data_IF_598619091478
#
_entry.id   IF_598619091478
#
_cell.length_a   1.000
_cell.length_b   1.000
_cell.length_c   1.000
_cell.angle_alpha   90.00
_cell.angle_beta   90.00
_cell.angle_gamma   90.00
#
_symmetry.space_group_name_H-M   'P 1'
#
loop_
_entity.id
_entity.type
_entity.pdbx_description
1 polymer ?
#
# COMPACT_ATOMS: atom_id res chain seq x y z
N UNK A 1 -29.02 76.09 -19.73
CA UNK A 1 -29.22 75.87 -17.83
C UNK A 1 -28.28 74.31 -18.10
N UNK A 2 -26.67 74.96 -17.51
CA UNK A 2 -25.72 74.10 -17.63
C UNK A 2 -25.41 73.54 -16.17
N UNK A 3 -25.36 72.26 -15.84
CA UNK A 3 -25.46 71.77 -14.25
C UNK A 3 -23.61 71.40 -14.07
N UNK A 4 -23.40 72.70 -13.50
CA UNK A 4 -21.85 72.35 -13.09
C UNK A 4 -21.16 70.88 -12.15
N UNK A 5 -20.07 70.55 -12.36
CA UNK A 5 -20.13 68.88 -12.18
C UNK A 5 -18.45 69.73 -11.08
N UNK A 6 -18.58 68.99 -9.79
CA UNK A 6 -17.47 69.93 -8.85
C UNK A 6 -16.60 68.96 -9.21
N UNK A 7 -15.18 68.81 -8.97
CA UNK A 7 -13.87 68.93 -9.06
C UNK A 7 -13.94 67.99 -7.39
N UNK A 8 -13.47 66.94 -7.12
CA UNK A 8 -12.86 66.33 -6.31
C UNK A 8 -11.52 66.36 -6.06
N UNK A 9 -10.49 66.78 -4.97
CA UNK A 9 -9.04 67.25 -4.96
C UNK A 9 -8.47 65.70 -4.35
N UNK A 10 -7.41 65.57 -4.76
CA UNK A 10 -6.61 64.50 -4.59
C UNK A 10 -6.14 63.81 -3.00
N UNK A 11 -6.49 63.64 -2.45
CA UNK A 11 -5.78 63.08 -1.12
C UNK A 11 -6.92 62.32 0.06
N UNK A 12 -7.95 61.16 -0.80
CA UNK A 12 -8.32 60.24 0.54
C UNK A 12 -8.06 59.13 0.26
N UNK A 13 -6.62 58.70 1.37
CA UNK A 13 -6.15 56.89 1.63
C UNK A 13 -7.34 56.58 2.38
N UNK A 14 -8.45 56.11 1.16
CA UNK A 14 -9.23 54.98 1.71
C UNK A 14 -8.33 53.79 2.38
N UNK A 15 -8.54 54.33 3.78
CA UNK A 15 -8.27 52.73 4.98
C UNK A 15 -9.16 51.20 4.78
N UNK A 16 -9.04 50.57 3.74
CA UNK A 16 -10.02 49.23 3.62
C UNK A 16 -9.45 48.48 4.91
N UNK A 17 -11.28 48.49 5.61
CA UNK A 17 -11.25 48.21 7.27
C UNK A 17 -12.08 46.61 6.72
N UNK A 18 -11.71 45.87 6.17
CA UNK A 18 -12.40 44.61 5.18
C UNK A 18 -10.78 43.39 5.40
N UNK A 19 -10.36 43.44 6.37
CA UNK A 19 -9.08 42.01 6.70
C UNK A 19 -9.04 41.71 7.95
N UNK A 20 -10.22 41.76 8.70
CA UNK A 20 -10.30 41.07 9.94
C UNK A 20 -10.74 39.59 9.60
N UNK A 21 -9.78 38.75 9.02
CA UNK A 21 -10.10 37.03 8.98
C UNK A 21 -10.57 36.91 10.33
N UNK A 22 -11.65 36.36 10.14
CA UNK A 22 -12.61 36.02 11.45
C UNK A 22 -11.66 34.29 11.76
N UNK A 23 -11.02 34.27 13.01
CA UNK A 23 -10.72 33.77 13.32
C UNK A 23 -11.72 32.55 13.01
N UNK A 24 -11.21 31.09 12.71
CA UNK A 24 -12.94 29.93 13.11
C UNK A 24 -13.35 30.36 14.57
N UNK A 25 -14.37 29.85 14.21
CA UNK A 25 -14.70 30.04 15.82
C UNK A 25 -14.52 28.46 16.13
N UNK A 26 -13.55 28.28 17.62
CA UNK A 26 -13.88 26.87 17.93
C UNK A 26 -14.56 26.12 17.94
N UNK A 27 -15.28 25.46 17.17
CA UNK A 27 -16.24 24.48 17.09
C UNK A 27 -16.62 24.13 18.65
N UNK A 28 -17.76 24.53 18.87
CA UNK A 28 -18.24 23.87 20.43
C UNK A 28 -17.92 22.13 20.94
N UNK A 29 -17.08 21.81 21.21
CA UNK A 29 -16.87 20.11 21.71
C UNK A 29 -18.56 19.58 21.13
N UNK A 30 -18.13 18.61 20.12
CA UNK A 30 -19.07 17.61 19.83
C UNK A 30 -19.77 16.99 20.93
N UNK A 31 -20.71 17.54 21.70
CA UNK A 31 -21.57 16.42 22.67
C UNK A 31 -21.52 15.09 22.09
N UNK A 32 -21.40 14.00 22.81
CA UNK A 32 -21.70 12.43 22.17
C UNK A 32 -22.70 12.27 23.12
N UNK A 33 -23.86 12.03 22.85
CA UNK A 33 -24.96 11.54 23.56
C UNK A 33 -24.55 10.08 24.19
N UNK A 34 -25.04 10.15 25.24
CA UNK A 34 -24.60 8.81 26.07
C UNK A 34 -24.92 7.55 25.93
N UNK A 35 -25.75 7.35 24.36
CA UNK A 35 -26.39 6.37 24.27
C UNK A 35 -25.93 5.49 23.06
N UNK A 36 -24.46 6.36 22.82
CA UNK A 36 -23.62 6.00 21.60
C UNK A 36 -22.59 4.82 22.92
N UNK A 37 -22.88 4.27 23.73
CA UNK A 37 -22.06 3.44 24.31
C UNK A 37 -22.90 2.32 24.49
N UNK A 38 -22.49 1.62 24.00
CA UNK A 38 -22.51 0.20 23.78
C UNK A 38 -21.89 -0.53 24.88
N UNK A 39 -22.92 -1.29 25.77
CA UNK A 39 -22.65 -2.30 26.47
C UNK A 39 -23.08 -3.72 25.56
N UNK A 40 -22.37 -4.87 25.80
CA UNK A 40 -23.11 -6.49 25.13
C UNK A 40 -24.65 -6.14 24.50
N UNK A 41 -24.88 -6.91 23.54
CA UNK A 41 -25.98 -6.87 22.89
C UNK A 41 -26.42 -8.30 23.31
N UNK A 42 -25.48 -9.31 23.47
CA UNK A 42 -26.05 -10.74 23.53
C UNK A 42 -25.95 -11.30 25.01
N UNK A 43 -26.67 -11.65 25.32
CA UNK A 43 -26.70 -12.50 26.81
C UNK A 43 -25.44 -13.25 26.85
N UNK A 44 -25.04 -13.60 28.33
CA UNK A 44 -24.47 -14.50 28.75
C UNK A 44 -24.83 -15.82 29.41
N UNK A 45 -24.63 -16.50 28.74
CA UNK A 45 -25.24 -18.04 28.46
C UNK A 45 -24.04 -18.60 29.98
N UNK A 46 -24.34 -18.80 31.08
CA UNK A 46 -24.20 -19.63 32.16
C UNK A 46 -24.84 -20.56 32.27
N UNK A 47 -24.08 -22.13 33.07
CA UNK A 47 -24.76 -23.09 32.80
C UNK A 47 -24.83 -23.33 34.60
N UNK A 48 -26.20 -23.38 34.45
CA UNK A 48 -26.43 -23.99 36.05
C UNK A 48 -27.16 -25.33 36.27
N UNK A 49 -25.73 -26.25 36.45
CA UNK A 49 -26.36 -27.75 36.59
C UNK A 49 -26.07 -28.21 34.77
N UNK A 50 -26.91 -28.70 34.43
CA UNK A 50 -27.31 -29.03 33.07
C UNK A 50 -27.88 -28.33 32.38
N UNK A 51 -28.63 -27.12 32.69
CA UNK A 51 -29.67 -25.95 32.30
C UNK A 51 -28.69 -24.84 32.18
N UNK A 52 -28.97 -24.55 30.65
CA UNK A 52 -28.34 -23.15 30.17
C UNK A 52 -28.90 -21.95 30.96
N UNK A 53 -28.93 -21.01 31.91
CA UNK A 53 -29.34 -19.96 31.86
C UNK A 53 -28.51 -18.43 31.63
N UNK A 54 -29.41 -17.53 30.92
CA UNK A 54 -29.38 -16.59 30.05
C UNK A 54 -29.52 -15.55 30.92
N UNK A 55 -28.03 -14.46 31.02
CA UNK A 55 -27.95 -13.57 32.07
C UNK A 55 -27.57 -12.24 31.19
N UNK A 56 -28.56 -10.92 31.65
CA UNK A 56 -28.21 -9.95 30.52
C UNK A 56 -26.65 -9.01 31.16
N UNK A 57 -25.73 -9.91 30.29
CA UNK A 57 -24.90 -8.67 30.77
C UNK A 57 -24.90 -6.94 31.25
N UNK A 58 -24.04 -6.70 31.93
CA UNK A 58 -23.83 -4.94 31.55
C UNK A 58 -22.55 -5.10 31.79
N UNK A 59 -21.33 -5.32 31.13
CA UNK A 59 -20.32 -5.74 30.97
C UNK A 59 -20.16 -4.72 29.54
N UNK A 60 -19.10 -3.38 29.05
CA UNK A 60 -18.82 -3.23 27.76
C UNK A 60 -18.50 -4.15 26.72
N UNK A 61 -19.01 -4.17 26.02
CA UNK A 61 -18.55 -4.75 24.64
C UNK A 61 -17.36 -5.30 24.36
N UNK A 62 -16.58 -4.44 24.04
CA UNK A 62 -14.81 -4.13 23.90
C UNK A 62 -14.04 -4.15 25.06
N UNK A 63 -13.37 -4.75 25.21
CA UNK A 63 -12.49 -4.69 26.77
C UNK A 63 -11.20 -4.74 25.85
N UNK A 64 -10.54 -3.83 26.25
CA UNK A 64 -8.86 -3.46 26.43
C UNK A 64 -7.86 -4.28 26.51
N UNK A 65 -7.05 -4.99 25.98
CA UNK A 65 -6.03 -6.07 25.97
C UNK A 65 -4.79 -5.64 25.93
N UNK A 66 -3.87 -5.23 24.99
CA UNK A 66 -3.12 -4.16 24.63
C UNK A 66 -2.97 -3.12 23.90
N UNK A 67 -1.45 -2.77 24.24
CA UNK A 67 -1.44 -1.99 23.19
C UNK A 67 -0.73 -2.28 22.19
N UNK A 68 -1.65 -2.17 20.94
CA UNK A 68 -0.39 -2.68 19.22
C UNK A 68 0.51 -1.73 18.55
N UNK A 69 -0.37 -0.14 18.84
CA UNK A 69 0.75 0.86 18.03
C UNK A 69 0.36 2.10 18.32
N UNK A 70 1.07 3.53 18.02
CA UNK A 70 0.38 4.57 18.27
C UNK A 70 1.22 5.75 17.48
N UNK A 71 0.36 6.15 15.69
CA UNK A 71 0.24 7.22 15.24
C UNK A 71 0.48 8.53 15.43
N UNK A 72 0.36 9.29 14.03
CA UNK A 72 0.02 10.57 14.49
C UNK A 72 -1.47 11.24 14.60
N UNK A 73 -2.21 10.02 14.14
CA UNK A 73 -3.82 10.67 14.32
C UNK A 73 -4.02 10.09 15.20
N UNK A 74 -3.53 8.58 15.89
CA UNK A 74 -4.08 8.11 16.62
C UNK A 74 -3.34 6.53 17.36
N UNK A 75 -4.11 5.93 18.40
CA UNK A 75 -3.40 5.05 19.23
C UNK A 75 -4.36 3.59 18.68
N UNK A 76 -3.95 2.72 18.08
CA UNK A 76 -4.34 1.14 18.04
C UNK A 76 -4.23 0.57 19.28
N UNK A 77 -5.65 -0.18 19.73
CA UNK A 77 -5.13 -1.28 21.05
C UNK A 77 -5.96 -2.68 20.38
N UNK A 78 -5.48 -4.07 21.13
CA UNK A 78 -5.99 -4.80 20.76
C UNK A 78 -6.91 -4.81 21.97
N UNK A 79 -8.19 -5.88 21.55
CA UNK A 79 -9.39 -5.62 22.48
C UNK A 79 -9.91 -7.37 22.09
N UNK A 80 -10.89 -7.31 23.29
CA UNK A 80 -11.70 -8.38 22.88
C UNK A 80 -13.24 -8.29 22.70
N UNK A 81 -13.82 -8.60 21.70
CA UNK A 81 -15.04 -7.84 21.46
C UNK A 81 -16.13 -9.23 22.34
N UNK A 82 -17.00 -9.22 23.41
CA UNK A 82 -17.34 -10.15 24.33
C UNK A 82 -19.02 -10.18 23.61
N UNK A 83 -19.55 -9.95 22.92
CA UNK A 83 -20.67 -10.17 22.08
C UNK A 83 -20.28 -11.54 21.24
N UNK A 84 -19.19 -11.53 20.18
CA UNK A 84 -18.80 -12.64 19.44
C UNK A 84 -17.42 -13.55 20.13
N UNK A 85 -17.17 -13.27 21.07
CA UNK A 85 -15.69 -14.02 21.86
C UNK A 85 -14.46 -14.06 20.68
N UNK A 86 -14.26 -12.62 19.85
CA UNK A 86 -12.94 -12.44 19.43
C UNK A 86 -12.51 -11.63 19.65
N UNK A 87 -10.81 -11.50 19.56
CA UNK A 87 -9.77 -10.91 19.25
C UNK A 87 -10.05 -9.77 17.68
N UNK A 88 -10.26 -8.13 18.30
CA UNK A 88 -10.45 -6.97 17.51
C UNK A 88 -8.99 -6.04 17.61
N UNK A 89 -9.08 -5.13 16.61
CA UNK A 89 -8.09 -4.06 17.10
C UNK A 89 -9.13 -2.72 16.88
N UNK A 90 -8.51 -2.25 17.96
CA UNK A 90 -9.72 -0.80 17.63
C UNK A 90 -8.65 0.50 17.70
N UNK A 91 -8.80 1.26 16.49
CA UNK A 91 -7.85 2.33 16.24
C UNK A 91 -9.00 3.66 16.83
N UNK A 92 -8.21 4.87 17.95
CA UNK A 92 -8.77 5.50 18.39
C UNK A 92 -8.29 7.04 18.62
N UNK A 93 -9.02 7.70 18.08
CA UNK A 93 -8.92 9.15 17.50
C UNK A 93 -7.87 9.66 19.17
N UNK A 94 -6.81 10.49 19.30
CA UNK A 94 -6.08 10.52 20.33
C UNK A 94 -6.24 12.11 20.61
N UNK A 95 -6.44 12.83 19.79
CA UNK A 95 -7.04 14.31 20.02
C UNK A 95 -8.44 15.04 19.23
N UNK A 96 -9.44 15.17 19.90
CA UNK A 96 -10.36 15.81 18.85
C UNK A 96 -10.70 17.21 19.16
N UNK A 97 -9.85 17.74 19.60
CA UNK A 97 -9.53 19.59 19.57
C UNK A 97 -9.56 19.81 17.91
N UNK A 98 -8.32 18.67 17.70
CA UNK A 98 -8.17 19.11 15.85
C UNK A 98 -9.08 18.50 14.89
N UNK A 99 -9.94 19.66 14.73
CA UNK A 99 -10.60 19.60 13.58
C UNK A 99 -10.45 18.62 12.15
N UNK A 100 -9.23 19.12 11.92
CA UNK A 100 -8.45 18.59 11.20
C UNK A 100 -8.21 16.81 10.90
N UNK A 101 -8.02 16.78 12.37
CA UNK A 101 -7.72 15.13 12.74
C UNK A 101 -8.82 13.86 12.69
N UNK A 102 -10.15 15.15 13.66
CA UNK A 102 -10.98 14.49 13.33
C UNK A 102 -11.84 14.06 11.77
N UNK A 103 -11.15 14.89 10.95
CA UNK A 103 -12.25 15.19 9.85
C UNK A 103 -11.45 13.79 9.10
N UNK A 104 -9.86 13.46 8.75
CA UNK A 104 -9.54 13.34 8.29
C UNK A 104 -9.35 11.18 8.66
N UNK A 105 -9.55 11.28 10.64
CA UNK A 105 -9.98 9.72 11.00
C UNK A 105 -11.82 9.55 10.32
N UNK A 106 -12.54 10.78 10.49
CA UNK A 106 -13.82 10.27 9.50
C UNK A 106 -13.62 9.70 8.46
N UNK A 107 -13.02 10.33 7.58
CA UNK A 107 -13.02 9.73 6.19
C UNK A 107 -11.91 8.72 6.31
N UNK A 108 -10.84 8.29 6.52
CA UNK A 108 -10.32 6.65 6.74
C UNK A 108 -11.44 5.53 7.11
N UNK A 109 -12.38 6.04 8.34
CA UNK A 109 -13.32 4.93 8.49
C UNK A 109 -14.17 4.66 7.07
N UNK A 110 -14.55 5.60 6.50
CA UNK A 110 -15.43 5.99 5.57
C UNK A 110 -14.96 5.43 4.11
N UNK A 111 -13.57 5.41 3.73
CA UNK A 111 -12.87 5.15 2.65
C UNK A 111 -12.36 4.00 3.19
N UNK A 112 -12.54 3.23 4.12
CA UNK A 112 -12.51 1.66 4.56
C UNK A 112 -13.55 0.79 4.93
N UNK A 113 -14.39 1.56 5.29
CA UNK A 113 -15.53 0.90 5.55
C UNK A 113 -16.86 0.53 3.69
N UNK A 114 -15.87 1.69 2.39
CA UNK A 114 -16.49 1.23 1.82
C UNK A 114 -15.98 0.85 0.56
N UNK A 115 -14.72 -0.18 0.88
CA UNK A 115 -13.62 -0.85 0.66
C UNK A 115 -13.67 -2.03 0.98
N UNK A 116 -14.10 -2.97 0.65
CA UNK A 116 -14.98 -4.31 0.85
C UNK A 116 -13.72 -5.43 -0.05
N UNK A 117 -12.92 -5.77 0.63
CA UNK A 117 -12.00 -7.04 -0.43
C UNK A 117 -11.54 -7.70 0.55
N UNK A 118 -10.60 -8.77 0.18
CA UNK A 118 -10.19 -10.09 1.10
C UNK A 118 -8.65 -9.16 1.33
N UNK A 119 -7.88 -8.90 0.55
CA UNK A 119 -6.40 -7.99 0.78
C UNK A 119 -6.82 -6.53 1.37
N UNK A 120 -7.76 -5.98 1.64
CA UNK A 120 -7.93 -5.15 2.72
C UNK A 120 -8.23 -5.01 3.71
N UNK A 121 -8.09 -4.56 5.09
CA UNK A 121 -8.24 -4.35 5.81
C UNK A 121 -9.97 -3.99 6.57
N UNK A 122 -10.74 -5.69 7.08
CA UNK A 122 -11.87 -5.01 6.83
C UNK A 122 -12.31 -4.17 8.24
N UNK A 123 -13.37 -3.33 8.12
CA UNK A 123 -14.11 -2.38 9.53
C UNK A 123 -14.98 -2.89 9.78
N UNK A 124 -15.70 -3.18 11.46
CA UNK A 124 -16.69 -4.47 11.88
C UNK A 124 -17.77 -3.12 12.61
N UNK A 125 -16.76 -2.04 13.20
CA UNK A 125 -18.20 -1.28 13.89
C UNK A 125 -17.26 0.21 13.95
N UNK A 126 -18.21 1.02 14.35
CA UNK A 126 -17.63 2.51 14.67
C UNK A 126 -17.79 2.78 15.75
N UNK A 127 -17.37 3.92 16.97
CA UNK A 127 -18.37 3.96 18.07
C UNK A 127 -17.72 5.40 18.86
N UNK A 128 -18.17 5.81 19.94
CA UNK A 128 -17.34 5.92 20.90
C UNK A 128 -16.95 6.07 21.96
N UNK A 129 -15.81 6.39 22.69
CA UNK A 129 -15.67 5.08 23.97
C UNK A 129 -16.39 5.97 25.32
N UNK A 130 -15.79 5.62 26.82
CA UNK A 130 -16.09 6.51 27.49
C UNK A 130 -15.78 8.05 27.81
N UNK A 131 -14.64 8.19 26.94
CA UNK A 131 -14.14 9.44 27.13
C UNK A 131 -14.74 10.34 26.55
N UNK A 132 -15.24 9.90 25.56
CA UNK A 132 -15.95 10.94 24.12
C UNK A 132 -15.65 10.55 23.01
N UNK A 133 -14.70 10.03 22.72
CA UNK A 133 -13.12 9.71 21.68
C UNK A 133 -13.98 8.64 20.70
N UNK A 134 -14.05 9.19 19.47
CA UNK A 134 -14.27 8.26 18.11
C UNK A 134 -13.38 7.53 18.40
N UNK A 135 -13.89 6.01 17.93
CA UNK A 135 -12.80 4.78 17.37
C UNK A 135 -13.58 4.22 16.48
N UNK A 136 -12.76 3.52 15.63
CA UNK A 136 -13.23 2.17 14.88
C UNK A 136 -12.19 0.59 15.40
N UNK A 137 -13.41 -0.48 14.95
CA UNK A 137 -13.21 -1.62 15.40
C UNK A 137 -13.31 -2.20 13.98
N UNK A 138 -11.82 -2.74 14.12
CA UNK A 138 -11.42 -3.70 12.24
C UNK A 138 -10.57 -5.14 12.91
N UNK A 139 -10.62 -5.53 11.96
CA UNK A 139 -10.41 -6.93 12.07
C UNK A 139 -8.52 -6.88 12.92
N UNK A 140 -8.35 -7.73 14.05
CA UNK A 140 -7.03 -7.84 14.52
C UNK A 140 -6.27 -8.83 13.20
N UNK A 141 -4.83 -8.58 12.76
CA UNK A 141 -4.17 -8.73 11.65
C UNK A 141 -3.09 -9.54 12.89
N UNK A 142 -2.97 -11.00 12.63
CA UNK A 142 -2.12 -12.12 13.33
C UNK A 142 -1.19 -11.93 12.17
N UNK A 143 0.21 -11.33 12.66
CA UNK A 143 1.30 -11.87 11.74
C UNK A 143 2.44 -10.71 11.84
N UNK A 144 2.89 -10.50 10.40
CA UNK A 144 4.56 -9.34 10.57
C UNK A 144 4.18 -8.31 9.62
N UNK A 145 4.50 -7.38 9.62
CA UNK A 145 4.19 -6.25 8.59
C UNK A 145 5.39 -6.59 7.63
N UNK A 146 5.00 -6.25 6.17
CA UNK A 146 6.42 -6.54 5.19
C UNK A 146 7.46 -5.84 5.45
N UNK A 147 7.76 -4.76 6.77
CA UNK A 147 9.05 -4.15 6.66
C UNK A 147 9.40 -4.79 7.40
N UNK A 148 9.05 -5.78 8.52
CA UNK A 148 9.59 -6.76 9.63
C UNK A 148 10.44 -7.30 8.65
N UNK A 149 8.92 -7.93 8.14
CA UNK A 149 10.24 -9.22 7.09
C UNK A 149 11.20 -9.29 6.12
N UNK A 150 11.00 -7.83 5.88
CA UNK A 150 12.26 -7.62 4.77
C UNK A 150 13.36 -6.84 5.72
N UNK A 151 12.76 -6.72 6.87
CA UNK A 151 14.59 -6.37 7.47
C UNK A 151 15.24 -7.59 8.27
N UNK A 152 14.37 -8.68 8.29
CA UNK A 152 14.47 -10.45 8.87
C UNK A 152 15.44 -10.76 7.26
N UNK A 153 15.00 -10.80 6.22
CA UNK A 153 15.48 -10.97 4.90
C UNK A 153 17.12 -10.09 4.78
N UNK A 154 17.36 -8.71 4.99
CA UNK A 154 18.31 -8.20 4.96
C UNK A 154 19.19 -8.88 5.88
N UNK A 155 18.97 -9.11 7.41
CA UNK A 155 19.30 -9.42 7.97
C UNK A 155 19.85 -11.16 8.05
N UNK A 156 19.71 -11.93 7.03
CA UNK A 156 20.15 -12.71 5.96
C UNK A 156 19.30 -14.05 7.28
N UNK A 157 18.18 -13.96 8.22
CA UNK A 157 17.25 -14.29 8.32
C UNK A 157 16.72 -16.39 7.77
N UNK A 158 17.55 -17.38 7.81
CA UNK A 158 17.32 -18.44 7.03
C UNK A 158 15.44 -18.98 6.71
N UNK A 159 15.18 -18.79 8.13
CA UNK A 159 13.51 -18.87 7.99
C UNK A 159 12.59 -18.01 7.22
N UNK A 160 13.13 -16.67 7.28
CA UNK A 160 12.49 -16.09 6.18
C UNK A 160 12.69 -16.52 4.94
N UNK A 161 14.02 -16.67 4.43
CA UNK A 161 14.07 -16.99 2.99
C UNK A 161 13.96 -18.00 2.50
N UNK A 162 13.61 -19.01 3.79
CA UNK A 162 12.77 -20.30 3.32
C UNK A 162 11.03 -20.36 2.84
N UNK A 163 10.68 -19.22 3.93
CA UNK A 163 9.31 -18.69 3.69
C UNK A 163 8.85 -17.81 2.56
N UNK A 164 9.86 -17.02 2.03
CA UNK A 164 10.04 -16.08 0.89
C UNK A 164 10.68 -16.12 0.11
N UNK A 165 11.14 -16.80 -0.71
CA UNK A 165 11.79 -17.55 -1.63
C UNK A 165 10.99 -16.42 -3.20
N UNK A 166 11.60 -16.20 -4.77
CA UNK A 166 11.25 -15.10 -5.26
C UNK A 166 9.90 -15.09 -5.29
N UNK A 167 9.25 -16.78 -6.04
CA UNK A 167 7.73 -16.76 -6.27
C UNK A 167 6.87 -16.20 -5.03
N UNK A 168 7.26 -16.22 -4.23
CA UNK A 168 6.02 -16.45 -2.80
C UNK A 168 6.49 -14.83 -2.52
N UNK A 169 7.36 -13.80 -3.05
CA UNK A 169 7.58 -12.52 -3.10
C UNK A 169 6.13 -11.80 -4.21
N UNK A 170 6.47 -12.76 -5.11
CA UNK A 170 5.60 -12.35 -6.35
C UNK A 170 4.35 -12.35 -6.00
N UNK A 171 3.81 -13.46 -5.25
CA UNK A 171 2.58 -14.02 -5.44
C UNK A 171 1.77 -12.77 -4.05
N UNK A 172 2.76 -12.67 -2.97
CA UNK A 172 2.40 -11.78 -1.67
C UNK A 172 1.70 -10.02 -2.82
N UNK A 173 2.68 -9.57 -3.57
CA UNK A 173 2.75 -8.60 -4.61
C UNK A 173 1.64 -8.87 -4.95
N UNK A 174 1.19 -9.60 -5.67
CA UNK A 174 0.27 -9.64 -6.78
C UNK A 174 -1.68 -9.46 -5.83
N UNK A 175 -1.29 -10.28 -4.52
CA UNK A 175 -2.21 -9.89 -3.30
C UNK A 175 -2.69 -8.21 -3.30
N UNK A 176 -1.33 -7.24 -3.08
CA UNK A 176 -1.33 -6.39 -2.79
C UNK A 176 -1.62 -5.81 -4.37
N UNK A 177 -1.76 -5.83 -5.32
CA UNK A 177 -1.89 -5.06 -6.57
C UNK A 177 -3.53 -5.51 -6.15
N UNK A 178 -3.96 -6.93 -6.87
CA UNK A 178 -5.04 -7.06 -6.08
C UNK A 178 -6.35 -6.07 -5.28
N UNK A 179 -5.79 -5.72 -3.92
CA UNK A 179 -6.60 -4.67 -3.44
C UNK A 179 -6.57 -3.46 -3.93
N UNK A 180 -5.19 -3.17 -4.24
CA UNK A 180 -5.19 -1.87 -5.14
C UNK A 180 -6.05 -1.60 -6.63
N UNK A 181 -6.00 -2.76 -7.58
CA UNK A 181 -6.74 -2.50 -8.63
C UNK A 181 -8.00 -2.61 -7.83
N UNK A 182 -8.84 -3.54 -6.91
CA UNK A 182 -10.19 -2.79 -6.48
C UNK A 182 -10.33 -1.70 -6.01
N UNK A 183 -9.23 -0.77 -5.40
CA UNK A 183 -9.64 0.43 -4.97
C UNK A 183 -9.63 1.24 -5.99
N UNK A 184 -8.91 1.03 -6.84
CA UNK A 184 -8.81 1.86 -7.69
C UNK A 184 -9.53 1.93 -9.15
N UNK A 185 -10.34 0.74 -9.28
CA UNK A 185 -11.52 0.58 -9.64
C UNK A 185 -13.47 1.21 -8.74
N UNK A 186 -13.07 1.25 -7.63
CA UNK A 186 -13.71 2.50 -6.64
C UNK A 186 -13.75 3.60 -6.99
N UNK A 187 -12.28 4.22 -7.35
CA UNK A 187 -11.98 5.72 -7.50
C UNK A 187 -11.03 6.21 -6.33
N UNK A 188 -10.94 5.02 -5.79
CA UNK A 188 -9.93 5.91 -4.34
C UNK A 188 -8.24 5.40 -4.67
N UNK A 189 -7.01 6.06 -4.13
CA UNK A 189 -6.02 6.40 -4.19
C UNK A 189 -5.26 6.47 -3.05
N UNK A 190 -4.77 5.29 -2.61
CA UNK A 190 -3.93 5.01 -1.26
C UNK A 190 -2.57 6.25 -0.68
N UNK A 191 -2.14 6.71 -1.57
CA UNK A 191 -1.32 7.24 -1.48
C UNK A 191 0.15 7.34 -0.15
N UNK A 192 -0.34 6.72 0.47
CA UNK A 192 0.71 6.06 1.37
C UNK A 192 1.06 4.58 1.96
N UNK A 193 1.54 4.13 0.15
CA UNK A 193 1.81 2.55 0.14
C UNK A 193 3.22 2.70 0.54
N UNK A 194 3.60 1.55 1.58
CA UNK A 194 4.58 1.15 2.14
C UNK A 194 5.16 0.10 2.93
N UNK A 195 5.93 -0.82 2.82
CA UNK A 195 5.77 -1.79 3.83
C UNK A 195 5.63 -1.95 5.57
N UNK A 196 5.39 -1.01 5.77
CA UNK A 196 4.74 -1.10 6.98
C UNK A 196 3.58 -1.42 7.04
N UNK A 197 2.65 -0.58 5.78
CA UNK A 197 1.05 -0.50 6.19
C UNK A 197 0.73 -2.36 5.01
N UNK A 198 1.86 -2.91 5.08
CA UNK A 198 1.32 -3.97 4.42
C UNK A 198 1.28 -5.60 5.59
N UNK A 199 0.81 -6.34 6.04
CA UNK A 199 0.50 -7.48 7.11
C UNK A 199 1.02 -8.62 6.75
N UNK A 200 1.16 -9.60 6.83
CA UNK A 200 1.35 -10.90 6.32
C UNK A 200 0.76 -11.88 7.44
N UNK A 201 0.09 -12.15 6.75
CA UNK A 201 -0.11 -13.40 8.20
C UNK A 201 0.37 -14.82 8.03
N UNK A 202 -0.03 -16.01 9.19
CA UNK A 202 0.72 -16.69 9.57
C UNK A 202 0.14 -17.81 8.34
N UNK A 203 -0.34 -18.16 7.56
CA UNK A 203 -1.47 -18.75 6.37
C UNK A 203 -1.21 -18.24 4.90
N UNK A 204 -0.09 -17.57 5.14
CA UNK A 204 0.02 -16.38 3.57
C UNK A 204 -0.94 -15.16 3.45
N UNK A 205 -1.83 -15.13 4.23
CA UNK A 205 -2.74 -13.91 4.35
C UNK A 205 -2.11 -12.38 4.12
N UNK A 206 -2.34 -11.64 2.96
CA UNK A 206 -1.87 -10.42 2.41
C UNK A 206 -2.81 -9.13 3.14
N UNK A 207 -2.86 -9.11 3.71
CA UNK A 207 -3.45 -7.19 3.56
C UNK A 207 -3.33 -5.54 3.75
N UNK A 208 -3.75 -4.89 2.90
CA UNK A 208 -3.65 -3.82 3.06
C UNK A 208 -4.34 -2.66 3.84
N UNK A 209 -3.29 -2.12 4.78
CA UNK A 209 -3.68 -1.35 5.88
C UNK A 209 -3.70 -0.03 5.87
N UNK A 210 -4.27 0.89 6.30
CA UNK A 210 -3.54 2.30 6.82
C UNK A 210 -3.94 3.43 5.44
N UNK A 211 -5.64 3.59 5.75
CA UNK A 211 -6.31 4.51 4.33
C UNK A 211 -6.38 5.80 4.94
N UNK A 212 -5.37 6.13 5.79
CA UNK A 212 -5.95 7.62 6.43
C UNK A 212 -5.19 8.52 5.57
N UNK A 213 -4.39 8.39 4.38
CA UNK A 213 -4.10 9.30 3.47
C UNK A 213 -4.97 9.29 1.96
N UNK A 214 -6.15 8.32 1.73
CA UNK A 214 -6.81 8.04 0.69
C UNK A 214 -7.56 8.72 -0.02
N UNK A 215 -7.51 8.70 -1.13
CA UNK A 215 -8.53 10.13 -1.64
C UNK A 215 -9.47 9.63 -2.96
N UNK A 216 -10.80 9.74 -2.87
CA UNK A 216 -11.59 9.64 -3.82
C UNK A 216 -11.24 10.17 -5.09
N UNK A 217 -11.21 9.95 -6.09
CA UNK A 217 -10.89 10.70 -7.45
C UNK A 217 -12.09 11.45 -8.39
N UNK A 218 -13.21 11.22 -7.65
CA UNK A 218 -14.48 11.76 -8.30
C UNK A 218 -13.97 13.38 -8.46
N UNK A 219 -14.58 13.52 -10.08
CA UNK A 219 -14.62 14.94 -10.76
C UNK A 219 -15.29 16.18 -9.68
N UNK A 220 -15.04 17.15 -9.17
CA UNK A 220 -15.60 17.92 -8.62
C UNK A 220 -15.75 17.85 -7.23
N UNK A 221 -15.43 16.94 -6.68
CA UNK A 221 -15.78 16.73 -4.92
C UNK A 221 -14.86 18.10 -4.45
N UNK A 222 -15.21 19.22 -3.91
CA UNK A 222 -14.03 20.13 -3.36
C UNK A 222 -13.22 19.21 -2.48
N UNK A 223 -12.03 19.93 -2.48
CA UNK A 223 -10.63 19.22 -1.99
C UNK A 223 -11.11 19.56 0.31
N UNK A 224 -12.14 18.56 0.51
CA UNK A 224 -12.07 18.99 1.97
C UNK A 224 -11.50 18.69 2.80
N UNK A 225 -10.24 17.86 2.30
CA UNK A 225 -9.16 17.80 3.22
C UNK A 225 -7.67 18.72 2.83
N UNK A 226 -7.78 19.72 1.56
CA UNK A 226 -6.90 20.65 1.46
C UNK A 226 -6.75 21.90 2.30
N UNK A 227 -7.83 21.92 2.97
CA UNK A 227 -7.85 23.85 2.64
C UNK A 227 -7.33 23.85 4.71
N UNK A 228 -6.75 22.38 5.19
CA UNK A 228 -5.81 23.01 6.63
C UNK A 228 -4.13 22.31 6.39
N UNK A 229 -3.54 22.72 4.66
CA UNK A 229 -2.29 23.25 4.88
C UNK A 229 -2.24 24.99 4.98
N UNK A 230 -1.42 24.97 5.61
CA UNK A 230 -1.10 26.20 5.93
C UNK A 230 -0.23 27.01 4.70
N UNK A 231 -0.63 28.36 4.94
CA UNK A 231 -0.38 28.91 3.76
C UNK A 231 1.20 29.50 3.74
N UNK A 232 2.20 28.61 4.21
CA UNK A 232 3.58 29.10 4.35
C UNK A 232 4.16 27.79 3.67
N UNK A 233 4.18 26.79 2.93
CA UNK A 233 5.00 26.28 1.94
C UNK A 233 5.86 25.20 2.86
N UNK A 234 5.71 24.65 3.96
CA UNK A 234 5.68 23.85 4.78
C UNK A 234 5.03 22.62 5.10
N UNK A 235 4.33 22.23 4.14
CA UNK A 235 3.69 20.82 4.48
C UNK A 235 4.43 19.74 4.91
N UNK A 236 5.78 19.74 5.27
CA UNK A 236 6.17 18.51 5.66
C UNK A 236 6.21 18.90 7.22
N UNK A 237 5.81 19.78 7.78
CA UNK A 237 6.05 20.16 9.91
C UNK A 237 4.65 19.90 10.22
N UNK A 238 4.39 18.72 10.75
CA UNK A 238 3.53 18.55 11.49
C UNK A 238 4.24 19.05 13.30
N UNK A 239 3.56 19.68 13.78
CA UNK A 239 4.31 20.36 14.90
C UNK A 239 4.51 18.69 16.18
N UNK A 240 6.06 18.93 16.35
CA UNK A 240 6.88 17.74 16.56
C UNK A 240 7.93 17.56 16.03
N UNK A 241 8.74 17.94 15.23
CA UNK A 241 9.57 18.00 14.20
C UNK A 241 9.25 16.16 13.55
N UNK A 242 8.21 15.47 13.50
CA UNK A 242 8.14 14.23 12.61
C UNK A 242 7.33 14.38 11.15
N UNK A 243 8.12 14.06 10.18
CA UNK A 243 7.74 14.29 9.05
C UNK A 243 7.06 13.20 8.79
N UNK A 244 5.75 13.72 8.32
CA UNK A 244 4.93 12.45 8.38
C UNK A 244 4.79 11.75 6.76
N UNK A 245 5.26 10.65 7.02
CA UNK A 245 5.56 9.19 6.30
C UNK A 245 6.93 9.46 6.01
N UNK A 246 7.25 8.63 5.81
CA UNK A 246 8.75 9.08 5.26
C UNK A 246 8.78 8.61 3.63
N UNK A 247 9.68 9.52 3.41
CA UNK A 247 9.17 10.17 1.71
C UNK A 247 9.67 9.47 1.23
N UNK A 248 10.40 8.28 1.18
CA UNK A 248 11.20 7.12 0.62
C UNK A 248 10.25 6.51 -0.52
N UNK A 249 9.17 6.37 -0.31
CA UNK A 249 7.83 5.28 -1.19
C UNK A 249 7.07 6.66 -2.01
N UNK A 250 7.10 7.84 -2.25
CA UNK A 250 6.39 8.92 -2.60
C UNK A 250 6.74 8.73 -4.33
N UNK A 251 5.62 8.78 -4.84
CA UNK A 251 6.03 9.21 -6.40
C UNK A 251 6.75 10.59 -6.68
N UNK A 252 7.24 10.74 -7.78
CA UNK A 252 7.54 12.38 -8.15
C UNK A 252 6.39 13.35 -8.27
N UNK A 253 5.80 13.34 -8.62
CA UNK A 253 4.42 14.00 -8.17
C UNK A 253 4.25 14.39 -7.19
N UNK A 254 4.33 13.26 -6.12
CA UNK A 254 3.88 13.99 -4.63
C UNK A 254 4.97 14.44 -4.12
N UNK A 255 6.21 13.65 -4.23
CA UNK A 255 7.56 14.60 -4.13
C UNK A 255 7.91 15.91 -5.07
N UNK A 256 7.10 16.63 -5.82
CA UNK A 256 6.78 17.64 -6.20
C UNK A 256 5.51 18.78 -5.41
N UNK A 257 4.66 18.33 -4.85
CA UNK A 257 3.39 18.72 -4.10
C UNK A 257 2.67 18.71 -5.22
N UNK A 258 2.55 18.44 -5.88
CA UNK A 258 1.94 18.49 -7.29
C UNK A 258 0.49 17.46 -6.89
N UNK A 259 -0.43 18.25 -6.28
CA UNK A 259 -1.60 17.39 -6.12
C UNK A 259 -2.75 17.27 -7.11
N UNK A 260 -2.92 18.25 -7.92
CA UNK A 260 -3.52 17.73 -9.13
C UNK A 260 -3.19 16.61 -9.92
N UNK A 261 -2.05 16.61 -10.08
CA UNK A 261 -1.23 15.12 -10.81
C UNK A 261 -1.69 14.20 -9.95
N UNK A 262 -2.30 13.67 -9.21
CA UNK A 262 -1.91 12.40 -8.07
C UNK A 262 -3.58 12.01 -8.19
N UNK A 263 -2.94 10.50 -9.51
CA UNK A 263 -3.84 9.71 -9.83
C UNK A 263 -3.40 8.44 -9.10
N UNK A 264 -4.23 7.01 -9.88
CA UNK A 264 -3.79 6.06 -9.40
C UNK A 264 -2.26 5.50 -10.05
N UNK A 265 -1.41 6.29 -10.80
CA UNK A 265 -0.01 6.04 -11.39
C UNK A 265 1.16 6.36 -10.03
N UNK A 266 0.62 6.89 -9.20
CA UNK A 266 1.40 7.57 -8.23
C UNK A 266 1.69 6.43 -7.40
N UNK A 267 0.19 5.46 -6.67
CA UNK A 267 0.26 4.60 -6.20
C UNK A 267 1.05 3.49 -6.84
N UNK A 268 1.22 2.85 -8.04
CA UNK A 268 1.88 2.45 -9.10
C UNK A 268 3.27 2.53 -8.77
N UNK A 269 3.57 4.08 -8.59
CA UNK A 269 4.99 4.41 -8.16
C UNK A 269 5.69 3.64 -7.06
N UNK A 270 4.63 3.90 -5.92
CA UNK A 270 5.10 3.35 -4.74
C UNK A 270 4.93 1.89 -4.46
N UNK A 271 3.98 1.40 -5.10
CA UNK A 271 3.45 -0.18 -5.17
C UNK A 271 5.07 -0.71 -5.69
N UNK A 272 5.56 -0.28 -6.85
CA UNK A 272 6.75 -0.62 -7.29
C UNK A 272 8.09 -0.78 -6.38
N UNK A 273 8.45 0.95 -6.01
CA UNK A 273 9.59 1.17 -5.25
C UNK A 273 9.22 -0.15 -3.70
N UNK A 274 7.98 -0.32 -3.41
CA UNK A 274 7.98 -1.36 -2.43
C UNK A 274 8.42 -2.57 -2.56
N UNK A 275 7.66 -2.99 -4.04
CA UNK A 275 8.07 -4.21 -4.52
C UNK A 275 10.04 -4.13 -4.99
N UNK A 276 10.11 -3.49 -5.26
CA UNK A 276 11.82 -3.24 -5.56
C UNK A 276 12.65 -3.73 -4.03
N UNK A 277 12.07 -2.96 -3.42
CA UNK A 277 12.81 -3.18 -1.50
C UNK A 277 12.25 -4.70 -1.82
N UNK A 278 11.65 -5.22 -1.81
CA UNK A 278 11.64 -6.37 -1.13
C UNK A 278 12.24 -7.60 -1.84
N UNK A 279 12.21 -7.54 -3.41
CA UNK A 279 13.17 -7.87 -4.05
C UNK A 279 14.70 -8.04 -3.85
N UNK A 280 15.23 -6.64 -3.68
CA UNK A 280 16.54 -6.60 -3.55
C UNK A 280 17.38 -6.27 -2.76
N UNK A 281 16.58 -6.39 -1.30
CA UNK A 281 16.83 -5.97 0.35
C UNK A 281 17.76 -4.68 0.36
N UNK A 282 17.23 -3.91 -0.31
CA UNK A 282 17.85 -2.32 -0.34
C UNK A 282 16.90 -1.10 -1.08
N UNK A 283 17.03 -0.26 -0.12
CA UNK A 283 15.83 0.82 -1.01
C UNK A 283 16.67 1.43 -1.76
N UNK A 284 16.44 1.44 -3.11
CA UNK A 284 16.72 2.13 -4.66
C UNK A 284 17.19 3.75 -4.44
N UNK A 285 17.19 4.56 -3.09
CA UNK A 285 17.14 6.00 -2.42
C UNK A 285 18.92 5.38 -1.44
N UNK A 286 18.98 3.84 -1.41
CA UNK A 286 20.15 3.70 -0.63
C UNK A 286 21.39 4.80 -1.02
N UNK A 287 22.15 5.40 -0.08
CA UNK A 287 22.18 5.69 1.36
C UNK A 287 21.75 7.11 1.47
N UNK A 288 20.77 7.81 1.13
CA UNK A 288 20.11 9.09 0.88
C UNK A 288 19.27 8.94 2.66
N UNK A 289 19.78 10.30 3.66
CA UNK A 289 18.93 9.87 4.60
C UNK A 289 18.16 11.53 5.02
N UNK A 290 18.70 12.48 4.73
CA UNK A 290 18.37 13.75 4.56
C UNK A 290 17.04 13.66 3.70
N UNK A 291 15.96 14.35 4.58
CA UNK A 291 14.57 14.74 3.70
C UNK A 291 15.50 15.50 2.28
N UNK A 292 15.57 16.51 2.02
CA UNK A 292 15.66 17.34 0.82
C UNK A 292 16.24 16.44 -0.06
N UNK A 293 17.22 15.78 0.25
CA UNK A 293 18.20 14.83 -0.57
C UNK A 293 17.26 13.89 -0.69
N UNK A 294 16.47 12.84 -0.23
CA UNK A 294 15.66 11.89 -0.58
C UNK A 294 13.89 12.71 -1.34
N UNK A 295 13.83 13.68 -1.18
CA UNK A 295 12.90 14.28 -2.16
C UNK A 295 13.74 14.56 -3.47
N UNK A 296 15.22 14.97 -3.68
CA UNK A 296 15.39 15.36 -4.72
C UNK A 296 15.68 14.07 -5.71
N UNK A 297 15.97 12.96 -5.13
CA UNK A 297 16.54 11.57 -5.41
C UNK A 297 15.38 10.84 -6.11
N UNK A 298 14.01 10.78 -5.21
CA UNK A 298 12.59 10.55 -5.83
C UNK A 298 12.64 11.15 -7.22
N UNK A 299 12.50 12.20 -7.47
CA UNK A 299 12.66 13.15 -8.42
C UNK A 299 13.61 12.40 -9.73
N UNK A 300 14.58 12.09 -9.64
CA UNK A 300 15.64 12.18 -10.21
C UNK A 300 16.33 10.44 -10.42
N UNK A 301 16.49 10.21 -9.04
CA UNK A 301 17.51 8.99 -9.51
C UNK A 301 16.82 8.20 -10.05
N UNK A 302 17.03 7.32 -10.72
CA UNK A 302 16.30 6.09 -11.65
C UNK A 302 17.38 4.87 -10.67
N UNK A 303 16.21 3.84 -10.55
CA UNK A 303 16.67 2.55 -9.80
C UNK A 303 17.81 1.41 -10.72
N UNK A 304 18.64 1.37 -9.80
CA UNK A 304 20.11 0.30 -10.30
C UNK A 304 18.81 -1.15 -10.25
N UNK A 305 18.81 -1.89 -11.47
CA UNK A 305 17.86 -3.15 -11.47
C UNK A 305 18.94 -3.93 -11.59
N UNK A 306 20.04 -3.73 -12.31
CA UNK A 306 20.90 -5.10 -12.97
C UNK A 306 22.26 -4.56 -12.29
N UNK A 307 22.83 -3.60 -11.92
CA UNK A 307 23.57 -3.18 -11.36
C UNK A 307 23.82 -2.99 -9.54
N UNK A 308 22.61 -3.37 -9.29
CA UNK A 308 22.79 -3.87 -7.42
C UNK A 308 23.45 -4.33 -7.11
N UNK A 309 24.47 -4.21 -5.99
CA UNK A 309 25.21 -5.16 -5.20
C UNK A 309 23.85 -6.02 -4.54
N UNK A 310 23.84 -7.11 -5.33
CA UNK A 310 23.08 -8.03 -4.73
C UNK A 310 23.11 -9.01 -3.29
N UNK A 311 22.16 -8.48 -2.50
CA UNK A 311 22.59 -9.20 -1.40
C UNK A 311 23.29 -10.49 -1.28
N UNK A 312 24.26 -11.10 -0.08
CA UNK A 312 24.59 -11.91 -0.14
C UNK A 312 23.90 -13.42 0.62
N UNK A 313 22.86 -12.91 0.84
CA UNK A 313 21.81 -14.14 1.56
C UNK A 313 20.75 -14.27 0.72
N UNK A 314 20.79 -14.36 -0.54
CA UNK A 314 20.13 -14.63 -1.73
C UNK A 314 20.40 -14.59 -3.23
N UNK A 315 19.86 -15.60 -4.21
CA UNK A 315 20.25 -15.30 -5.32
C UNK A 315 19.85 -14.24 -6.29
N UNK A 316 20.51 -14.11 -7.27
CA UNK A 316 20.10 -12.91 -8.14
C UNK A 316 19.13 -12.93 -8.62
N UNK A 317 18.45 -11.29 -8.50
CA UNK A 317 17.29 -11.33 -8.69
C UNK A 317 16.88 -11.29 -10.08
N UNK A 318 15.25 -12.50 -11.21
CA UNK A 318 15.19 -12.55 -11.69
C UNK A 318 15.44 -11.07 -12.83
N UNK A 319 15.86 -11.25 -13.91
CA UNK A 319 15.94 -9.63 -14.71
C UNK A 319 14.66 -9.73 -15.62
N UNK A 320 12.92 -10.98 -15.44
CA UNK A 320 12.56 -10.00 -16.16
C UNK A 320 11.73 -9.14 -14.95
N UNK A 321 11.87 -9.33 -13.46
CA UNK A 321 11.40 -8.54 -12.83
C UNK A 321 12.04 -7.12 -12.56
N UNK A 322 13.41 -7.05 -12.80
CA UNK A 322 14.10 -5.67 -12.85
C UNK A 322 13.63 -5.21 -14.16
N UNK A 323 13.16 -5.61 -15.08
CA UNK A 323 12.75 -4.99 -16.34
C UNK A 323 10.86 -4.41 -15.89
N UNK A 324 10.13 -5.18 -15.53
CA UNK A 324 8.96 -4.89 -14.82
C UNK A 324 9.34 -3.19 -13.59
N UNK A 325 10.57 -4.11 -13.01
CA UNK A 325 10.00 -2.75 -12.02
C UNK A 325 10.48 -1.29 -12.49
N UNK A 326 11.86 -0.90 -13.62
CA UNK A 326 11.72 -0.06 -14.48
C UNK A 326 10.65 0.72 -14.99
N UNK A 327 9.90 -0.06 -15.55
CA UNK A 327 8.80 0.25 -15.90
C UNK A 327 7.54 1.31 -15.14
N UNK A 328 7.60 0.33 -14.28
CA UNK A 328 6.32 0.71 -12.83
C UNK A 328 7.21 1.92 -12.25
N UNK A 329 8.79 2.24 -12.24
CA UNK A 329 9.28 3.47 -11.51
C UNK A 329 9.71 4.38 -12.73
N UNK A 330 8.94 4.68 -14.18
CA UNK A 330 9.26 5.63 -14.84
C UNK A 330 8.80 7.21 -14.34
N UNK A 331 9.86 7.95 -14.07
CA UNK A 331 9.82 9.28 -13.31
C UNK A 331 8.24 9.97 -13.72
N UNK A 332 7.96 9.86 -15.54
CA UNK A 332 6.82 10.40 -16.01
C UNK A 332 5.83 9.28 -15.74
N UNK A 333 4.44 9.73 -15.14
CA UNK A 333 3.62 9.16 -15.16
C UNK A 333 2.99 8.27 -16.70
N UNK A 334 3.23 9.01 -17.54
CA UNK A 334 2.72 8.43 -18.78
C UNK A 334 3.58 7.29 -19.50
N UNK A 335 4.68 7.24 -18.61
CA UNK A 335 5.19 6.34 -19.29
C UNK A 335 5.62 4.79 -18.75
N UNK A 336 4.62 4.90 -17.09
CA UNK A 336 4.62 3.78 -16.12
C UNK A 336 3.18 2.85 -17.04
N UNK A 337 3.26 2.07 -16.15
CA UNK A 337 1.55 1.00 -16.36
C UNK A 337 0.88 1.92 -16.01
N UNK A 338 -0.20 2.17 -16.87
CA UNK A 338 -1.60 3.34 -16.43
C UNK A 338 -2.60 2.62 -15.51
N UNK A 339 -2.93 1.14 -15.51
CA UNK A 339 -3.84 0.90 -14.22
C UNK A 339 -2.64 -0.40 -13.38
N UNK A 340 -3.30 -0.90 -12.21
CA UNK A 340 -2.86 -2.04 -11.62
C UNK A 340 -3.26 -2.77 -12.34
N UNK A 341 -4.31 -3.39 -13.37
CA UNK A 341 -4.49 -4.16 -14.10
C UNK A 341 -3.28 -4.59 -15.14
N UNK A 342 -2.85 -3.73 -15.25
CA UNK A 342 -1.86 -3.71 -16.39
C UNK A 342 -0.39 -4.14 -15.63
N UNK A 343 -0.64 -4.19 -14.48
CA UNK A 343 0.93 -4.44 -13.50
C UNK A 343 0.58 -5.66 -13.52
N UNK A 344 -0.73 -6.35 -12.99
CA UNK A 344 -1.26 -7.90 -12.77
C UNK A 344 -0.95 -8.27 -13.95
N UNK A 345 -1.51 -7.88 -14.95
CA UNK A 345 -1.50 -9.07 -16.16
C UNK A 345 0.43 -9.02 -16.42
N UNK A 346 0.72 -7.94 -16.53
CA UNK A 346 2.64 -8.27 -17.00
C UNK A 346 3.55 -9.19 -15.83
N UNK A 347 3.11 -9.15 -14.57
CA UNK A 347 3.46 -9.99 -13.57
C UNK A 347 3.06 -11.60 -14.18
N UNK A 348 1.64 -11.83 -14.24
CA UNK A 348 1.46 -12.53 -14.88
C UNK A 348 1.77 -13.65 -15.72
N UNK A 349 2.05 -12.52 -16.83
CA UNK A 349 2.90 -13.48 -17.59
C UNK A 349 4.48 -13.54 -17.67
N UNK A 350 4.90 -12.77 -16.17
CA UNK A 350 6.37 -13.56 -16.27
C UNK A 350 6.01 -14.94 -15.50
N UNK A 351 5.05 -15.25 -14.91
CA UNK A 351 4.90 -16.59 -13.50
C UNK A 351 4.57 -17.43 -14.72
N UNK A 352 3.90 -17.48 -16.15
CA UNK A 352 3.67 -18.13 -16.92
C UNK A 352 4.67 -18.47 -18.13
N UNK A 353 5.97 -17.65 -17.39
CA UNK A 353 7.10 -18.24 -18.66
C UNK A 353 6.83 -17.35 -19.95
N UNK A 354 6.23 -16.39 -20.14
CA UNK A 354 5.48 -15.59 -21.43
C UNK A 354 6.42 -14.47 -21.27
N UNK A 355 7.73 -14.62 -21.21
CA UNK A 355 9.14 -13.46 -20.92
C UNK A 355 9.03 -12.67 -22.05
N UNK A 356 8.85 -11.34 -21.98
CA UNK A 356 8.97 -10.81 -22.99
C UNK A 356 10.91 -10.13 -23.27
N UNK A 357 11.29 -10.09 -24.90
CA UNK A 357 12.23 -10.45 -24.84
C UNK A 357 13.16 -8.80 -24.58
N UNK A 358 13.88 -8.61 -23.84
CA UNK A 358 14.48 -7.35 -23.65
C UNK A 358 16.25 -7.49 -23.84
N UNK A 359 16.52 -8.31 -23.26
CA UNK A 359 18.10 -8.47 -23.10
C UNK A 359 18.50 -9.98 -23.73
N UNK A 360 19.85 -10.40 -23.86
CA UNK A 360 20.07 -11.86 -24.40
C UNK A 360 19.91 -13.10 -22.99
N UNK A 361 19.54 -12.27 -21.20
CA UNK A 361 19.51 -13.02 -20.98
C UNK A 361 17.54 -13.74 -20.42
N UNK A 362 16.69 -12.80 -20.84
CA UNK A 362 15.75 -13.03 -21.28
C UNK A 362 15.43 -13.53 -22.43
N UNK A 363 16.14 -13.38 -23.11
CA UNK A 363 16.29 -14.27 -24.59
C UNK A 363 16.12 -15.81 -24.77
N UNK A 364 16.92 -16.40 -23.86
CA UNK A 364 17.67 -17.25 -23.55
C UNK A 364 16.61 -18.18 -22.31
N UNK A 365 16.07 -17.08 -21.35
CA UNK A 365 15.21 -17.69 -20.91
C UNK A 365 14.17 -18.52 -21.71
N UNK A 366 13.38 -17.37 -22.25
CA UNK A 366 12.39 -17.89 -23.10
C UNK A 366 12.68 -18.52 -24.20
N UNK A 367 13.81 -19.21 -24.80
CA UNK A 367 13.64 -20.16 -25.51
C UNK A 367 13.89 -21.69 -25.00
N UNK A 368 14.30 -21.53 -23.33
CA UNK A 368 14.50 -22.84 -22.73
C UNK A 368 12.75 -22.67 -22.26
N UNK A 369 11.57 -22.06 -21.97
CA UNK A 369 10.42 -21.98 -21.73
C UNK A 369 9.81 -22.76 -23.02
N UNK A 370 9.90 -22.07 -23.98
CA UNK A 370 9.21 -22.52 -24.98
C UNK A 370 9.73 -23.92 -25.54
N UNK A 371 10.84 -24.75 -25.30
CA UNK A 371 11.15 -25.87 -25.26
C UNK A 371 10.31 -26.54 -24.79
N UNK A 372 10.44 -26.50 -23.21
CA UNK A 372 10.59 -26.97 -22.18
C UNK A 372 8.17 -27.40 -22.73
N UNK A 373 7.93 -26.29 -22.61
CA UNK A 373 6.33 -26.04 -23.07
C UNK A 373 6.08 -26.65 -24.25
N UNK A 374 7.00 -27.21 -25.71
CA UNK A 374 6.62 -28.06 -26.14
C UNK A 374 6.97 -29.49 -25.98
N UNK A 375 8.36 -29.49 -24.92
CA UNK A 375 8.18 -31.20 -24.47
C UNK A 375 6.96 -31.79 -24.14
N UNK A 376 6.31 -31.20 -22.89
CA UNK A 376 5.12 -30.94 -22.26
C UNK A 376 3.70 -31.10 -22.88
N UNK A 377 3.37 -30.16 -24.11
CA UNK A 377 2.47 -30.31 -25.16
C UNK A 377 2.76 -31.79 -25.80
N UNK A 378 3.76 -32.20 -26.18
CA UNK A 378 3.86 -33.06 -27.27
C UNK A 378 4.68 -34.34 -26.82
N UNK A 379 4.98 -34.52 -25.63
CA UNK A 379 5.98 -35.50 -25.08
C UNK A 379 6.47 -36.82 -26.28
N UNK A 380 5.14 -37.27 -26.56
CA UNK A 380 5.42 -38.77 -27.77
C UNK A 380 5.69 -38.06 -29.01
N UNK A 381 5.91 -37.24 -29.57
CA UNK A 381 6.08 -36.32 -30.66
C UNK A 381 7.83 -36.10 -30.60
N UNK A 382 7.95 -35.89 -29.81
CA UNK A 382 9.57 -35.74 -29.33
C UNK A 382 10.59 -36.42 -29.06
N UNK A 383 9.88 -37.44 -28.32
CA UNK A 383 10.71 -38.89 -27.86
C UNK A 383 10.67 -39.48 -29.09
N UNK A 384 9.78 -39.54 -29.81
CA UNK A 384 9.99 -40.43 -31.31
C UNK A 384 10.88 -40.04 -32.31
N UNK A 385 10.68 -37.98 -31.88
CA UNK A 385 11.42 -37.16 -32.97
C UNK A 385 13.13 -37.52 -32.87
N UNK A 386 13.48 -37.40 -31.40
CA UNK A 386 15.11 -37.63 -30.49
C UNK A 386 15.54 -39.06 -31.00
N UNK A 387 14.35 -39.70 -30.71
CA UNK A 387 15.14 -41.10 -30.78
C UNK A 387 15.08 -42.01 -32.54
N UNK A 388 14.48 -41.09 -33.35
CA UNK A 388 14.81 -40.73 -34.75
C UNK A 388 16.21 -40.52 -35.24
N UNK A 389 16.25 -39.00 -34.62
CA UNK A 389 17.74 -38.31 -34.90
C UNK A 389 18.78 -39.38 -34.09
N UNK A 390 18.44 -39.59 -33.26
CA UNK A 390 19.80 -40.78 -32.39
C UNK A 390 20.37 -41.75 -33.39
N UNK A 391 18.64 -42.52 -33.85
CA UNK A 391 19.27 -43.59 -34.93
C UNK A 391 19.76 -43.08 -36.43
N UNK A 392 20.15 -42.29 -36.81
CA UNK A 392 20.36 -41.14 -37.94
C UNK A 392 21.79 -41.00 -37.36
N UNK A 393 21.75 -40.37 -36.32
CA UNK A 393 23.50 -40.13 -35.73
C UNK A 393 23.91 -41.54 -35.56
N UNK A 394 23.80 -42.43 -35.41
CA UNK A 394 24.16 -43.71 -35.02
C UNK A 394 24.87 -44.46 -36.68
N UNK A 395 23.94 -44.35 -37.00
CA UNK A 395 23.90 -45.13 -38.81
C UNK A 395 24.89 -44.19 -39.33
N UNK A 396 24.91 -42.58 -39.22
CA UNK A 396 25.69 -42.39 -39.85
C UNK A 396 27.58 -42.65 -39.44
N UNK A 397 27.58 -42.43 -37.88
CA UNK A 397 28.95 -43.02 -37.46
C UNK A 397 29.07 -44.56 -37.78
N UNK A 398 28.11 -45.16 -37.87
CA UNK A 398 28.90 -46.69 -38.67
C UNK A 398 29.23 -46.44 -39.87
N UNK A 399 28.34 -46.11 -40.82
CA UNK A 399 28.68 -45.87 -42.19
C UNK A 399 30.19 -45.34 -42.33
N UNK A 400 30.44 -44.49 -41.39
CA UNK A 400 31.81 -43.61 -41.67
C UNK A 400 32.94 -44.42 -41.03
N UNK A 401 32.55 -44.96 -40.11
CA UNK A 401 33.11 -46.61 -39.61
C UNK A 401 33.79 -47.41 -40.43
N UNK A 402 32.87 -47.64 -41.27
CA UNK A 402 32.64 -49.03 -42.22
C UNK A 402 33.74 -48.47 -43.64
N UNK A 403 33.48 -46.82 -43.83
CA UNK A 403 33.78 -46.59 -44.80
C UNK A 403 35.54 -46.28 -45.27
N UNK A 404 36.06 -46.35 -43.25
CA UNK A 404 37.45 -45.98 -42.94
C UNK A 404 37.99 -47.46 -43.28
N UNK A 405 37.78 -48.66 -43.00
CA UNK A 405 38.14 -50.26 -43.37
C UNK A 405 37.75 -50.30 -45.06
#
# INVERSE_FOLDING_TARGET
MADTIPLVGPNDTMVNPAAQAERPTVAEPITVPAEARRSTVLPRLEWNGPTPVASASTQLRFEELSPLGRGGMGEVVLAKDHDIERTVAIKRLTDQSDLGLVMRFVDEIRTVGALEHPNIVPVHDVGVDEAGRYFFVMKHLRGESLEAIIARLKAGDAAAHARFPFHVRVQVFLSILNAMAYAHEQGYVHRDLKPANVMIGPYGEVTVMDWGLARHLQKGAPTRTAAVHTRDGTALQTHAGAVMGTPFYMSPEQARGDHDALDQRSDIYSLAVLFHEFLYLTHYLDPLEAVPEVIDGVQKRTPAVFDVRQSPHQPAVPAELGWFLLKAMEKDPAQRFQTTREMIDALQRIIDGRVVVQCQRTFTKRMLQEAIHRVDAHPVAIIVGSTLVLALVVAGLVNTLLSLF
#
